data_IF_360591411038
#
_entry.id   IF_360591411038
#
_cell.length_a   1.000
_cell.length_b   1.000
_cell.length_c   1.000
_cell.angle_alpha   90.00
_cell.angle_beta   90.00
_cell.angle_gamma   90.00
#
_symmetry.space_group_name_H-M   'P 1'
#
loop_
_entity.id
_entity.type
_entity.pdbx_description
1 polymer ?
#
# COMPACT_ATOMS: atom_id res chain seq x y z
N UNK A 1 -17.94 -2.89 -24.49
CA UNK A 1 -16.41 -3.12 -24.55
C UNK A 1 -15.75 -3.49 -23.40
N UNK A 2 -16.19 -3.27 -22.14
CA UNK A 2 -15.56 -4.14 -20.69
C UNK A 2 -14.81 -5.52 -20.62
N UNK A 3 -13.58 -5.95 -21.03
CA UNK A 3 -12.92 -7.11 -21.19
C UNK A 3 -11.42 -6.79 -21.01
N UNK A 4 -10.95 -7.64 -20.09
CA UNK A 4 -9.27 -7.91 -20.10
C UNK A 4 -8.67 -8.79 -18.81
N UNK A 5 -9.17 -10.26 -18.33
CA UNK A 5 -8.01 -10.98 -17.59
C UNK A 5 -7.76 -10.47 -16.47
N UNK A 6 -8.48 -10.71 -15.79
CA UNK A 6 -7.54 -10.87 -14.43
C UNK A 6 -6.96 -10.12 -13.70
N UNK A 7 -6.00 -9.32 -14.07
CA UNK A 7 -5.10 -8.14 -13.57
C UNK A 7 -4.92 -6.97 -13.57
N UNK A 8 -6.17 -5.65 -13.74
CA UNK A 8 -5.51 -4.35 -13.56
C UNK A 8 -7.05 -3.71 -13.48
N UNK A 9 -8.16 -4.16 -13.05
CA UNK A 9 -9.49 -3.19 -12.52
C UNK A 9 -8.92 -1.77 -11.66
N UNK A 10 -8.41 -1.64 -11.13
CA UNK A 10 -8.38 -0.61 -9.86
C UNK A 10 -8.12 0.65 -10.67
N UNK A 11 -7.68 0.88 -11.94
CA UNK A 11 -7.63 2.22 -12.49
C UNK A 11 -8.90 1.77 -13.35
N UNK A 12 -9.19 1.05 -14.20
CA UNK A 12 -10.46 1.07 -14.87
C UNK A 12 -11.77 1.83 -14.17
N UNK A 13 -11.95 0.84 -12.78
CA UNK A 13 -12.50 1.49 -11.80
C UNK A 13 -12.21 3.13 -11.55
N UNK A 14 -11.55 3.16 -10.62
CA UNK A 14 -11.49 4.76 -10.58
C UNK A 14 -11.76 5.26 -11.10
N UNK A 15 -11.63 5.62 -13.05
CA UNK A 15 -11.76 6.03 -14.08
C UNK A 15 -13.39 6.39 -14.03
N UNK A 16 -13.93 5.25 -14.10
CA UNK A 16 -15.22 4.96 -13.90
C UNK A 16 -16.01 5.64 -13.07
N UNK A 17 -15.66 5.28 -12.02
CA UNK A 17 -15.65 5.80 -10.51
C UNK A 17 -15.44 7.86 -10.73
N UNK A 18 -14.52 8.13 -11.12
CA UNK A 18 -14.60 9.80 -11.11
C UNK A 18 -15.43 10.34 -12.16
N UNK A 19 -15.89 9.26 -13.55
CA UNK A 19 -16.83 9.81 -14.47
C UNK A 19 -18.24 9.79 -13.86
N UNK A 20 -18.47 8.84 -12.76
CA UNK A 20 -19.75 8.30 -12.48
C UNK A 20 -19.98 9.66 -11.65
N UNK A 21 -18.80 10.26 -10.40
CA UNK A 21 -18.81 11.34 -8.93
C UNK A 21 -18.53 12.59 -10.12
N UNK A 22 -18.42 12.66 -10.74
CA UNK A 22 -18.58 14.29 -11.90
C UNK A 22 -19.90 14.80 -12.62
N UNK A 23 -20.36 12.85 -12.84
CA UNK A 23 -22.03 13.02 -13.59
C UNK A 23 -22.97 13.17 -12.69
N UNK A 24 -22.43 12.66 -11.38
CA UNK A 24 -23.59 12.98 -10.22
C UNK A 24 -23.32 14.68 -9.44
N UNK A 25 -22.25 15.04 -9.58
CA UNK A 25 -22.47 16.61 -9.95
C UNK A 25 -23.19 17.29 -10.58
N UNK A 26 -23.47 16.78 -11.79
CA UNK A 26 -24.64 17.91 -12.52
C UNK A 26 -25.79 16.85 -12.74
N UNK A 27 -26.53 16.52 -11.63
CA UNK A 27 -27.83 15.78 -11.79
C UNK A 27 -28.76 16.69 -10.55
N UNK A 28 -29.78 16.54 -10.54
CA UNK A 28 -30.67 16.91 -9.77
C UNK A 28 -30.35 16.75 -7.96
N UNK A 29 -30.31 17.69 -6.95
CA UNK A 29 -29.88 17.26 -5.60
C UNK A 29 -30.54 16.14 -4.76
N UNK A 30 -31.86 16.34 -5.38
CA UNK A 30 -32.80 14.84 -4.65
C UNK A 30 -31.97 13.42 -4.79
N UNK A 31 -31.89 13.49 -6.13
CA UNK A 31 -31.06 12.18 -6.65
C UNK A 31 -29.57 12.25 -5.97
N UNK A 32 -29.10 13.54 -6.73
CA UNK A 32 -28.03 13.40 -5.84
C UNK A 32 -27.24 13.20 -4.41
N UNK A 33 -27.82 13.14 -3.59
CA UNK A 33 -28.18 13.44 -1.98
C UNK A 33 -28.19 11.46 -2.37
N UNK A 34 -29.16 11.58 -2.91
CA UNK A 34 -29.28 9.78 -2.87
C UNK A 34 -28.61 8.43 -3.11
N UNK A 35 -27.48 9.10 -4.11
CA UNK A 35 -26.36 8.56 -4.59
C UNK A 35 -25.08 8.61 -3.40
N UNK A 36 -25.21 9.63 -3.23
CA UNK A 36 -24.04 10.21 -2.59
C UNK A 36 -24.46 9.55 -1.40
N UNK A 37 -25.02 9.45 -0.54
CA UNK A 37 -25.23 9.03 0.91
C UNK A 37 -25.27 7.18 1.14
N UNK A 38 -25.58 6.49 -0.23
CA UNK A 38 -26.04 5.03 -0.83
C UNK A 38 -23.97 4.99 -0.94
N UNK A 39 -23.59 5.72 -1.47
CA UNK A 39 -21.81 5.34 -1.86
C UNK A 39 -21.39 5.16 -0.44
N UNK A 40 -21.28 6.54 0.65
CA UNK A 40 -21.10 6.43 2.03
C UNK A 40 -21.41 5.32 2.99
N UNK A 41 -22.54 4.68 2.73
CA UNK A 41 -23.07 3.36 3.35
C UNK A 41 -22.61 2.49 2.98
N UNK A 42 -22.17 2.09 1.55
CA UNK A 42 -21.23 1.19 1.10
C UNK A 42 -19.71 1.35 1.41
N UNK A 43 -19.50 2.27 1.80
CA UNK A 43 -17.80 2.67 2.36
C UNK A 43 -17.89 2.50 3.45
N UNK A 44 -18.96 2.47 4.55
CA UNK A 44 -18.91 2.09 5.94
C UNK A 44 -18.72 1.36 6.19
N UNK A 45 -19.83 0.15 5.24
CA UNK A 45 -20.01 -1.37 5.62
C UNK A 45 -18.48 -1.99 4.93
N UNK A 46 -17.90 -1.42 4.01
CA UNK A 46 -16.60 -1.96 3.68
C UNK A 46 -15.45 -1.85 5.01
N UNK A 47 -15.51 -0.45 5.41
CA UNK A 47 -14.79 -0.41 7.17
C UNK A 47 -15.26 -1.44 7.74
N UNK A 48 -16.43 -2.14 8.23
CA UNK A 48 -16.71 -3.00 9.01
C UNK A 48 -16.06 -4.36 8.76
N UNK A 49 -16.46 -4.54 7.51
CA UNK A 49 -16.27 -5.83 7.12
C UNK A 49 -14.90 -5.96 7.16
N UNK A 50 -13.91 -4.98 6.73
CA UNK A 50 -12.60 -5.37 7.22
C UNK A 50 -12.44 -4.99 8.60
N UNK A 51 -12.50 -4.26 9.64
CA UNK A 51 -12.01 -4.91 11.02
C UNK A 51 -12.81 -6.37 11.01
N UNK A 52 -13.98 -6.86 10.56
CA UNK A 52 -14.04 -8.80 11.12
C UNK A 52 -12.67 -9.23 10.08
N UNK A 53 -12.27 -8.83 9.41
CA UNK A 53 -11.00 -9.53 8.56
C UNK A 53 -9.71 -9.75 9.55
N UNK A 54 -9.53 -8.36 9.90
CA UNK A 54 -8.08 -8.04 10.72
C UNK A 54 -7.96 -8.84 11.80
N UNK A 55 -9.34 -9.40 12.76
CA UNK A 55 -9.03 -10.54 13.88
C UNK A 55 -8.79 -11.64 13.25
N UNK A 56 -8.72 -12.20 12.05
CA UNK A 56 -8.27 -13.37 11.46
C UNK A 56 -6.42 -13.34 11.12
N UNK A 57 -6.26 -11.93 10.71
CA UNK A 57 -4.90 -11.66 10.44
C UNK A 57 -3.61 -12.18 10.76
N UNK A 58 -3.44 -12.19 12.31
CA UNK A 58 -2.71 -12.76 13.14
C UNK A 58 -2.33 -13.96 13.01
N UNK A 59 -3.49 -14.86 12.83
CA UNK A 59 -3.43 -16.29 11.72
C UNK A 59 -2.28 -16.52 10.80
N UNK A 60 -3.02 -15.68 9.68
CA UNK A 60 -2.61 -15.51 8.45
C UNK A 60 -1.02 -15.15 8.57
N UNK A 61 -0.50 -14.32 9.60
CA UNK A 61 0.59 -13.96 9.50
C UNK A 61 1.44 -15.25 10.04
N UNK A 62 1.70 -15.97 11.09
CA UNK A 62 1.52 -17.17 11.23
C UNK A 62 1.90 -18.21 10.57
N UNK A 63 1.09 -18.74 9.81
CA UNK A 63 1.21 -19.53 8.29
C UNK A 63 1.66 -19.06 7.50
N UNK A 64 1.88 -17.66 7.38
CA UNK A 64 2.93 -17.26 5.77
C UNK A 64 4.28 -17.01 6.36
N UNK A 65 4.85 -16.93 8.11
CA UNK A 65 6.02 -17.19 8.21
C UNK A 65 6.60 -18.58 8.23
N UNK A 66 5.43 -19.12 8.64
CA UNK A 66 5.92 -20.78 9.16
C UNK A 66 5.83 -21.67 7.56
N UNK A 67 5.11 -21.54 6.74
CA UNK A 67 5.26 -21.87 5.14
C UNK A 67 6.84 -21.27 4.45
N UNK A 68 7.48 -20.11 4.97
CA UNK A 68 8.31 -19.95 4.25
C UNK A 68 9.68 -20.74 4.61
N UNK A 69 9.38 -20.67 6.34
CA UNK A 69 10.62 -20.82 6.69
C UNK A 69 10.67 -22.71 6.21
N UNK A 70 9.38 -23.11 6.19
CA UNK A 70 9.07 -24.80 5.43
C UNK A 70 9.90 -24.94 4.44
N UNK A 71 9.97 -24.33 3.08
CA UNK A 71 10.38 -24.22 1.97
C UNK A 71 11.68 -24.01 1.49
N UNK A 72 12.67 -23.27 2.22
CA UNK A 72 14.05 -22.38 1.50
C UNK A 72 14.94 -22.81 1.95
N UNK A 73 15.65 -23.90 2.91
CA UNK A 73 16.81 -24.42 3.50
C UNK A 73 17.67 -23.61 3.74
N UNK A 74 18.59 -23.94 3.91
CA UNK A 74 20.24 -23.41 4.54
C UNK A 74 21.52 -23.04 3.61
N UNK A 75 21.28 -23.67 2.01
CA UNK A 75 22.49 -23.89 1.36
C UNK A 75 23.02 -23.12 0.36
N UNK A 76 21.39 -22.37 0.09
CA UNK A 76 21.89 -21.10 -1.07
C UNK A 76 21.93 -19.88 -0.77
N UNK A 77 22.11 -19.51 0.66
CA UNK A 77 21.32 -18.25 1.35
C UNK A 77 22.59 -17.14 1.59
N UNK A 78 23.69 -17.17 1.01
CA UNK A 78 24.43 -16.29 1.12
C UNK A 78 24.23 -14.65 0.31
N UNK A 79 24.23 -16.10 -1.71
CA UNK A 79 23.57 -14.90 -2.52
C UNK A 79 22.52 -14.25 -2.39
N UNK A 80 21.10 -15.10 -1.65
CA UNK A 80 20.04 -14.38 -1.37
C UNK A 80 19.87 -13.64 -0.25
N UNK A 81 20.84 -14.14 0.52
CA UNK A 81 21.29 -12.94 1.51
C UNK A 81 21.33 -11.90 1.06
N UNK A 82 22.24 -11.58 0.54
CA UNK A 82 23.19 -10.41 -0.17
C UNK A 82 21.97 -9.60 -0.74
N UNK A 83 21.16 -10.31 -1.42
CA UNK A 83 19.89 -9.73 -2.20
C UNK A 83 19.16 -9.43 -1.60
N UNK A 84 18.06 -10.11 -0.53
CA UNK A 84 17.50 -9.38 0.81
C UNK A 84 17.99 -8.15 1.69
N UNK A 85 19.62 -8.51 1.87
CA UNK A 85 20.26 -7.66 2.51
C UNK A 85 20.37 -6.16 1.61
N UNK A 86 20.46 -6.25 0.16
CA UNK A 86 20.39 -4.83 -0.76
C UNK A 86 18.88 -4.43 -0.64
N UNK A 87 18.27 -5.48 -1.14
CA UNK A 87 16.85 -4.69 -1.08
C UNK A 87 16.53 -3.83 0.21
N UNK A 88 16.74 -4.81 1.67
CA UNK A 88 16.11 -3.81 2.86
C UNK A 88 17.13 -2.32 2.63
N UNK A 89 18.74 -2.56 2.28
CA UNK A 89 19.41 -1.56 2.60
C UNK A 89 18.55 -0.17 1.32
N UNK A 90 18.33 -0.63 0.41
CA UNK A 90 17.17 0.09 -0.60
C UNK A 90 16.32 0.96 -0.08
N UNK A 91 15.09 0.02 0.59
CA UNK A 91 14.25 0.69 1.12
C UNK A 91 15.02 1.60 2.31
N UNK A 92 15.58 1.18 3.25
CA UNK A 92 16.23 2.38 4.25
C UNK A 92 16.51 3.28 3.57
N UNK A 93 17.25 3.90 2.03
CA UNK A 93 17.83 4.56 1.67
C UNK A 93 16.50 5.43 0.88
N UNK A 94 15.06 4.50 0.52
CA UNK A 94 14.32 5.20 0.60
C UNK A 94 13.17 6.19 1.63
N UNK A 95 13.47 5.45 3.05
CA UNK A 95 12.36 6.14 4.04
C UNK A 95 13.70 7.51 4.36
N UNK A 96 14.52 7.41 4.44
CA UNK A 96 15.42 8.37 4.78
C UNK A 96 15.88 9.22 3.72
N UNK A 97 15.85 9.01 2.34
CA UNK A 97 15.95 9.94 1.39
C UNK A 97 14.97 11.06 0.75
N UNK A 98 13.92 9.91 0.98
CA UNK A 98 12.70 10.52 0.47
C UNK A 98 11.63 10.79 1.47
N UNK A 99 11.40 9.78 1.86
CA UNK A 99 9.91 9.92 3.36
C UNK A 99 10.82 10.74 4.28
N UNK A 100 11.63 10.94 5.02
CA UNK A 100 11.88 11.61 5.99
C UNK A 100 12.02 13.08 5.38
N UNK A 101 12.63 13.49 4.44
CA UNK A 101 12.27 14.66 4.22
C UNK A 101 11.08 15.23 3.84
N UNK A 102 10.30 14.71 3.09
CA UNK A 102 8.70 15.07 2.89
C UNK A 102 7.89 15.25 4.07
N UNK A 103 8.59 14.36 5.43
CA UNK A 103 7.47 14.63 6.24
C UNK A 103 8.21 15.37 7.43
N UNK A 104 9.60 16.10 6.92
CA UNK A 104 10.00 17.29 7.44
C UNK A 104 9.20 18.68 6.74
N UNK A 105 9.41 18.75 5.81
CA UNK A 105 8.79 19.87 4.84
C UNK A 105 7.27 19.90 5.13
N UNK A 106 6.78 18.69 4.89
CA UNK A 106 5.13 19.30 5.15
C UNK A 106 4.63 19.73 6.65
N UNK A 107 5.60 19.29 7.46
CA UNK A 107 5.71 19.10 9.19
C UNK A 107 4.26 17.90 9.36
N UNK A 108 4.69 16.97 9.13
CA UNK A 108 3.82 16.10 9.43
C UNK A 108 4.94 15.25 10.45
N UNK A 109 3.81 15.44 11.52
CA UNK A 109 4.34 14.47 12.96
C UNK A 109 4.92 13.00 12.15
N UNK A 110 5.72 12.34 12.10
CA UNK A 110 6.50 11.22 12.21
C UNK A 110 5.35 10.34 12.65
N UNK A 111 5.61 10.10 14.36
CA UNK A 111 5.01 9.22 15.18
C UNK A 111 3.67 9.13 15.02
N UNK A 112 2.91 10.08 14.94
CA UNK A 112 1.32 10.25 14.90
C UNK A 112 1.17 9.72 13.77
N UNK A 113 1.68 10.10 12.41
CA UNK A 113 1.02 9.27 11.41
C UNK A 113 1.62 7.50 11.60
N UNK A 114 2.46 6.76 11.82
CA UNK A 114 3.09 5.22 12.05
C UNK A 114 2.02 5.30 13.30
N UNK A 115 1.70 5.82 14.15
CA UNK A 115 0.74 5.37 14.85
C UNK A 115 -1.07 5.32 14.13
N UNK A 116 -1.36 6.44 13.40
CA UNK A 116 -2.60 6.68 12.85
C UNK A 116 -3.07 5.21 11.50
N UNK A 117 -1.52 5.16 10.99
CA UNK A 117 -1.26 3.81 10.05
C UNK A 117 -0.68 2.11 10.22
N UNK A 118 -0.83 2.56 11.68
CA UNK A 118 -0.57 1.29 12.13
C UNK A 118 -1.14 0.20 11.65
N UNK A 119 -2.62 -0.19 11.86
CA UNK A 119 -3.59 -1.33 11.19
C UNK A 119 -3.38 -1.92 9.95
N UNK A 120 -3.40 -0.46 8.87
CA UNK A 120 -3.01 -0.80 7.05
C UNK A 120 -1.37 -1.32 6.73
N UNK A 121 -1.25 -0.82 7.96
CA UNK A 121 0.97 -0.96 7.68
C UNK A 121 0.94 -2.62 8.28
N UNK A 122 0.47 -3.30 9.34
CA UNK A 122 0.30 -4.62 9.90
C UNK A 122 -0.57 -5.44 8.51
N UNK A 123 -1.25 -5.29 8.66
CA UNK A 123 -2.48 -5.97 7.35
C UNK A 123 -1.35 -6.39 6.34
N UNK A 124 -1.14 -5.20 5.52
CA UNK A 124 0.17 -4.87 4.14
C UNK A 124 1.43 -5.86 4.48
N UNK A 125 2.18 -5.48 5.56
CA UNK A 125 3.51 -5.86 5.91
C UNK A 125 3.42 -7.78 5.90
N UNK A 126 2.07 -7.89 6.47
CA UNK A 126 1.98 -9.40 7.40
C UNK A 126 1.28 -10.49 5.86
N UNK A 127 -0.03 -9.14 5.11
CA UNK A 127 -0.42 -9.99 4.00
C UNK A 127 0.72 -10.15 3.14
N UNK A 128 1.54 -9.62 2.51
CA UNK A 128 2.40 -9.03 1.51
C UNK A 128 1.32 -8.53 0.62
N UNK A 129 0.15 -7.62 0.55
CA UNK A 129 -0.78 -7.30 -0.54
C UNK A 129 -1.14 -5.90 0.48
N UNK A 130 -1.16 -4.79 -0.86
CA UNK A 130 -1.60 -3.61 -0.75
C UNK A 130 -2.90 -3.73 -0.98
N UNK A 131 -3.78 -4.40 -1.52
CA UNK A 131 -5.61 -4.45 -1.93
C UNK A 131 -5.70 -5.42 -0.89
N UNK A 132 -5.06 -5.98 0.20
CA UNK A 132 -6.20 -6.41 1.32
C UNK A 132 -5.90 -5.06 2.48
N UNK A 133 -4.77 -4.17 2.34
CA UNK A 133 -5.13 -3.07 3.65
C UNK A 133 -5.83 -1.90 2.90
N UNK A 134 -6.14 -1.96 1.75
CA UNK A 134 -6.44 -1.14 1.02
C UNK A 134 -7.92 0.04 1.64
N UNK A 135 -8.82 -0.98 2.52
CA UNK A 135 -10.11 -0.03 3.01
C UNK A 135 -10.18 0.22 4.59
N UNK A 136 -8.75 -0.46 4.90
CA UNK A 136 -8.64 -0.14 6.33
C UNK A 136 -7.36 1.28 6.03
N UNK A 137 -6.52 1.47 4.67
CA UNK A 137 -5.54 2.71 4.53
C UNK A 137 -7.09 3.86 4.45
N UNK A 138 -8.13 3.63 3.59
CA UNK A 138 -8.89 4.68 4.28
C UNK A 138 -9.82 5.13 4.87
N UNK A 139 -10.41 4.22 5.89
CA UNK A 139 -10.97 4.31 7.27
C UNK A 139 -9.27 5.25 7.90
N UNK A 140 -8.07 4.80 8.21
CA UNK A 140 -6.81 5.52 8.76
C UNK A 140 -6.79 6.57 8.61
N UNK A 141 -6.53 6.89 7.32
CA UNK A 141 -6.56 8.33 6.58
C UNK A 141 -7.72 9.26 6.85
N UNK A 142 -8.95 8.87 6.74
CA UNK A 142 -9.55 9.61 7.31
C UNK A 142 -10.48 10.10 8.54
N UNK A 143 -9.71 8.81 9.12
CA UNK A 143 -9.80 9.09 10.68
C UNK A 143 -8.65 10.40 11.22
N UNK A 144 -7.39 10.00 10.62
CA UNK A 144 -6.22 11.31 10.59
C UNK A 144 -6.29 12.46 10.19
N UNK A 145 -7.46 12.59 9.07
CA UNK A 145 -7.72 14.37 8.71
C UNK A 145 -7.77 14.20 7.13
N UNK A 146 -7.18 13.37 6.64
CA UNK A 146 -7.42 13.29 5.12
C UNK A 146 -8.97 13.41 4.29
N UNK A 147 -9.42 14.60 3.71
CA UNK A 147 -10.70 14.39 2.96
C UNK A 147 -11.33 13.55 2.42
N UNK A 148 -12.84 13.28 2.35
CA UNK A 148 -12.58 11.74 1.31
C UNK A 148 -12.61 12.33 0.02
N UNK A 149 -12.64 13.54 -0.39
CA UNK A 149 -12.22 14.03 -1.72
C UNK A 149 -11.06 13.44 -2.07
N UNK A 150 -9.99 13.90 -1.44
CA UNK A 150 -8.61 13.77 -1.86
C UNK A 150 -8.89 12.02 -1.81
N UNK A 151 -8.90 11.22 -0.66
CA UNK A 151 -8.44 9.82 -0.61
C UNK A 151 -8.99 8.96 -2.02
N UNK A 152 -10.12 9.47 -2.17
CA UNK A 152 -11.13 8.26 -3.55
C UNK A 152 -10.35 8.66 -4.95
N UNK A 153 -9.56 9.71 -4.91
CA UNK A 153 -8.57 9.98 -6.07
C UNK A 153 -6.78 9.30 -6.00
N UNK A 154 -6.51 9.79 -5.24
CA UNK A 154 -5.21 9.83 -4.45
C UNK A 154 -5.01 8.32 -4.57
N UNK A 155 -5.48 7.64 -3.52
CA UNK A 155 -5.12 6.67 -2.80
C UNK A 155 -5.02 5.64 -4.07
N UNK A 156 -6.54 5.17 -4.81
CA UNK A 156 -6.42 4.26 -6.26
C UNK A 156 -5.50 4.54 -7.07
N UNK A 157 -5.03 5.37 -7.24
CA UNK A 157 -4.21 6.08 -8.42
C UNK A 157 -2.68 5.86 -7.67
N UNK A 158 -2.20 6.01 -6.38
CA UNK A 158 -1.12 5.94 -6.02
C UNK A 158 -0.84 4.31 -6.05
N UNK A 159 -2.13 3.48 -5.01
CA UNK A 159 -2.00 1.87 -5.63
C UNK A 159 -1.66 0.99 -7.19
N UNK A 160 -1.90 2.16 -8.24
CA UNK A 160 -1.56 1.76 -9.32
C UNK A 160 -0.09 2.20 -9.95
N UNK A 161 -0.16 3.40 -9.58
CA UNK A 161 0.96 3.99 -9.55
C UNK A 161 2.12 4.33 -9.10
N UNK A 162 2.25 4.36 -7.71
CA UNK A 162 2.61 4.77 -6.71
C UNK A 162 3.86 3.09 -5.93
N UNK A 163 4.15 2.55 -6.57
CA UNK A 163 4.45 1.19 -6.46
C UNK A 163 6.09 1.41 -6.16
N UNK A 164 6.78 2.14 -5.61
CA UNK A 164 7.89 2.88 -5.91
C UNK A 164 9.12 1.27 -5.25
N UNK A 165 8.97 0.93 -3.80
CA UNK A 165 8.90 0.00 -3.51
C UNK A 165 9.53 -1.42 -4.53
N UNK A 166 8.05 -1.36 -5.25
CA UNK A 166 7.70 -2.61 -6.57
C UNK A 166 8.97 -2.37 -7.36
N UNK A 167 8.75 -1.33 -7.71
CA UNK A 167 9.98 -1.11 -8.92
C UNK A 167 11.53 -0.85 -9.00
N UNK A 168 11.42 -0.35 -7.87
CA UNK A 168 12.91 -0.81 -7.11
C UNK A 168 13.39 -2.06 -6.95
N UNK A 169 12.57 -3.09 -6.38
CA UNK A 169 13.11 -4.30 -6.39
C UNK A 169 13.07 -5.22 -7.42
N UNK A 170 12.01 -4.86 -8.55
CA UNK A 170 12.13 -5.57 -9.85
C UNK A 170 13.38 -5.37 -10.40
N UNK A 171 14.02 -3.71 -10.61
CA UNK A 171 15.64 -3.66 -10.96
C UNK A 171 16.35 -4.17 -10.17
N UNK A 172 16.58 -4.50 -9.01
CA UNK A 172 17.95 -5.66 -8.38
C UNK A 172 17.21 -6.82 -8.20
N UNK A 173 16.01 -7.44 -8.39
CA UNK A 173 16.02 -8.73 -8.92
C UNK A 173 16.11 -9.35 -10.43
N UNK A 174 15.94 -8.20 -11.39
CA UNK A 174 16.75 -8.26 -12.63
C UNK A 174 18.13 -8.16 -12.47
N UNK A 175 18.92 -7.63 -11.63
CA UNK A 175 20.44 -7.10 -11.88
C UNK A 175 21.01 -8.85 -11.20
N UNK A 176 20.16 -8.72 -10.27
CA UNK A 176 20.55 -10.39 -9.36
C UNK A 176 20.16 -11.70 -10.53
N UNK A 177 19.49 -11.26 -11.39
CA UNK A 177 19.11 -12.45 -12.23
C UNK A 177 20.21 -12.59 -13.63
N UNK A 178 20.81 -11.71 -14.02
CA UNK A 178 21.80 -11.22 -14.95
C UNK A 178 23.10 -11.88 -13.78
N UNK A 179 23.72 -11.58 -12.58
CA UNK A 179 24.91 -12.13 -12.03
C UNK A 179 24.68 -13.42 -11.51
N UNK A 180 23.76 -14.15 -11.61
CA UNK A 180 23.34 -15.79 -11.15
C UNK A 180 23.46 -16.24 -12.51
N UNK A 181 23.65 -15.52 -13.73
CA UNK A 181 23.20 -16.10 -15.19
C UNK A 181 25.13 -16.08 -15.16
N UNK A 182 25.70 -15.67 -14.73
CA UNK A 182 27.15 -15.16 -15.03
C UNK A 182 27.12 -13.90 -16.06
N UNK A 183 26.42 -13.30 -16.71
CA UNK A 183 25.94 -11.89 -17.67
C UNK A 183 26.22 -10.85 -16.73
N UNK A 184 27.45 -10.31 -17.64
CA UNK A 184 27.36 -8.90 -17.30
C UNK A 184 27.03 -7.91 -17.95
N UNK A 185 26.17 -6.90 -16.83
CA UNK A 185 25.65 -5.58 -17.73
C UNK A 185 26.30 -4.61 -17.45
N UNK A 186 26.56 -3.67 -18.66
CA UNK A 186 27.44 -2.69 -18.32
C UNK A 186 26.13 -1.61 -17.72
N UNK A 187 26.62 -0.18 -16.93
CA UNK A 187 26.00 0.97 -16.51
C UNK A 187 24.89 1.39 -17.09
N UNK A 188 25.43 1.44 -18.66
CA UNK A 188 24.25 1.87 -19.52
C UNK A 188 23.03 0.80 -19.78
N UNK A 189 23.02 -0.37 -19.51
CA UNK A 189 22.63 -1.30 -19.65
C UNK A 189 21.28 -1.52 -18.87
N UNK A 190 22.22 -1.49 -17.52
CA UNK A 190 21.37 -1.58 -15.93
C UNK A 190 20.50 -0.41 -16.13
N UNK A 191 21.01 1.07 -16.52
CA UNK A 191 19.78 1.82 -16.40
C UNK A 191 18.96 1.58 -17.33
N UNK A 192 19.25 1.49 -18.87
CA UNK A 192 17.78 1.00 -19.37
C UNK A 192 17.13 0.07 -18.61
N UNK A 193 17.76 -1.01 -18.31
CA UNK A 193 16.80 -1.69 -17.65
C UNK A 193 15.81 -1.90 -16.04
N UNK A 194 16.65 -0.56 -15.46
CA UNK A 194 15.93 -0.02 -14.48
C UNK A 194 14.99 0.93 -14.52
N UNK A 195 14.70 1.36 -15.74
CA UNK A 195 13.99 2.57 -16.45
C UNK A 195 12.33 1.45 -17.36
N UNK A 196 12.92 0.22 -17.72
CA UNK A 196 11.92 -0.83 -18.20
C UNK A 196 11.23 -0.99 -17.18
N UNK A 197 12.16 -1.81 -16.32
CA UNK A 197 11.68 -2.65 -14.77
C UNK A 197 10.75 -1.49 -14.36
N UNK A 198 10.79 -0.34 -14.00
CA UNK A 198 9.95 1.30 -13.53
C UNK A 198 8.71 0.95 -14.35
N UNK A 199 9.02 1.20 -15.68
CA UNK A 199 7.63 1.15 -16.64
C UNK A 199 6.58 -0.05 -16.06
N UNK A 200 7.28 -1.30 -16.01
CA UNK A 200 6.41 -2.54 -16.12
C UNK A 200 6.29 -3.28 -14.57
N UNK A 201 6.59 -1.82 -14.22
CA UNK A 201 6.08 -2.09 -12.59
C UNK A 201 4.54 -1.27 -12.46
N UNK A 202 4.44 -0.15 -13.02
CA UNK A 202 2.96 -0.07 -13.60
C UNK A 202 1.74 -0.40 -13.97
N UNK A 203 0.89 -0.88 -12.83
CA UNK A 203 -0.49 -1.65 -13.12
C UNK A 203 -0.12 -3.39 -12.41
N UNK A 204 0.87 -3.25 -11.67
CA UNK A 204 1.25 -4.36 -10.85
C UNK A 204 -0.19 -4.61 -9.85
N UNK A 205 -1.13 -5.58 -10.39
CA UNK A 205 -1.28 -5.71 -8.68
C UNK A 205 -0.68 -6.10 -7.74
N UNK A 206 -1.79 -5.28 -6.53
CA UNK A 206 -1.09 -4.86 -5.38
C UNK A 206 -1.35 -6.48 -4.94
N UNK A 207 -1.10 -7.81 -4.97
CA UNK A 207 -1.34 -8.94 -4.52
C UNK A 207 0.12 -9.39 -4.28
N UNK A 208 0.16 -10.52 -3.60
CA UNK A 208 1.64 -11.82 -2.97
C UNK A 208 1.86 -11.80 -4.36
N UNK A 209 3.54 -11.62 -4.46
CA UNK A 209 4.72 -12.05 -5.09
C UNK A 209 4.25 -11.72 -6.59
N UNK A 210 3.36 -10.91 -7.35
CA UNK A 210 3.01 -9.88 -8.46
C UNK A 210 4.19 -9.86 -9.04
N UNK A 211 5.45 -9.29 -8.43
CA UNK A 211 6.23 -8.47 -8.94
C UNK A 211 6.81 -9.74 -9.44
N UNK A 212 7.55 -11.05 -8.88
CA UNK A 212 7.79 -12.37 -9.35
C UNK A 212 7.61 -12.40 -11.25
N UNK A 213 6.14 -12.39 -11.03
CA UNK A 213 5.28 -13.02 -12.38
C UNK A 213 5.92 -11.98 -13.54
N UNK A 214 5.92 -9.99 -13.30
CA UNK A 214 6.62 -9.64 -14.31
C UNK A 214 7.76 -9.33 -14.36
N UNK A 215 8.85 -10.10 -13.46
CA UNK A 215 10.40 -10.10 -13.29
C UNK A 215 10.13 -11.23 -14.58
N UNK A 216 9.68 -12.57 -14.01
CA UNK A 216 9.63 -14.01 -15.51
C UNK A 216 9.60 -13.68 -16.36
N UNK A 217 7.96 -12.54 -17.27
CA UNK A 217 7.55 -12.31 -18.16
C UNK A 217 9.01 -11.12 -18.88
N UNK A 218 9.80 -10.50 -17.90
CA UNK A 218 10.52 -9.21 -18.71
C UNK A 218 11.86 -9.90 -19.22
N UNK A 219 12.49 -10.51 -17.86
CA UNK A 219 13.99 -10.75 -17.96
C UNK A 219 14.38 -11.11 -18.91
N UNK A 220 13.71 -11.93 -19.96
CA UNK A 220 14.24 -12.75 -21.11
C UNK A 220 14.75 -11.57 -22.48
N UNK A 221 14.00 -10.25 -22.57
CA UNK A 221 14.31 -9.43 -22.89
C UNK A 221 15.83 -8.26 -23.08
N UNK A 222 16.42 -9.20 -21.92
CA UNK A 222 17.49 -8.44 -21.73
C UNK A 222 18.37 -9.42 -21.86
N UNK A 223 18.40 -10.89 -22.51
CA UNK A 223 19.49 -11.98 -22.56
C UNK A 223 19.82 -12.88 -21.69
N UNK A 224 18.54 -12.79 -20.60
CA UNK A 224 18.76 -12.93 -19.80
C UNK A 224 18.06 -14.55 -19.61
N UNK A 225 18.64 -15.53 -18.88
CA UNK A 225 17.73 -16.56 -18.91
C UNK A 225 16.73 -16.75 -17.61
N UNK A 226 15.48 -17.18 -17.84
CA UNK A 226 14.62 -17.35 -16.77
C UNK A 226 14.79 -17.77 -15.16
N UNK A 227 15.80 -18.99 -15.80
CA UNK A 227 16.42 -19.73 -14.20
C UNK A 227 16.18 -19.31 -12.94
N UNK A 228 16.96 -17.79 -12.65
CA UNK A 228 17.57 -17.13 -12.13
C UNK A 228 16.25 -16.76 -11.30
N UNK A 229 14.98 -16.60 -11.98
CA UNK A 229 14.05 -16.28 -11.04
C UNK A 229 13.18 -16.78 -9.98
N UNK A 230 13.71 -18.46 -10.05
CA UNK A 230 13.20 -20.10 -9.61
C UNK A 230 14.01 -19.42 -8.02
N UNK A 231 14.97 -19.17 -8.12
CA UNK A 231 16.09 -18.34 -6.97
C UNK A 231 15.39 -17.48 -5.97
N UNK A 232 14.49 -16.32 -6.84
CA UNK A 232 14.11 -15.49 -5.94
C UNK A 232 13.16 -15.47 -5.29
N UNK A 233 11.99 -16.57 -5.95
CA UNK A 233 11.02 -16.93 -5.46
C UNK A 233 11.28 -17.60 -3.81
N UNK A 234 12.46 -18.17 -3.90
CA UNK A 234 12.88 -18.91 -2.08
C UNK A 234 12.98 -17.54 -1.06
N UNK A 235 13.24 -16.58 -1.33
CA UNK A 235 13.53 -15.59 -0.01
C UNK A 235 12.49 -14.32 -0.60
N UNK A 236 11.81 -14.28 -1.67
CA UNK A 236 10.71 -13.07 -1.99
C UNK A 236 9.84 -12.81 -0.72
N UNK A 237 9.48 -13.83 -0.23
CA UNK A 237 8.76 -13.30 0.78
C UNK A 237 9.13 -12.26 1.95
N UNK A 238 10.45 -11.88 2.57
CA UNK A 238 10.68 -11.30 2.97
C UNK A 238 11.25 -10.14 2.71
N UNK A 239 11.16 -9.74 1.43
CA UNK A 239 11.18 -8.62 0.48
C UNK A 239 9.73 -8.37 -0.02
N UNK A 240 9.00 -9.00 -0.12
CA UNK A 240 8.01 -8.45 -0.43
C UNK A 240 6.63 -8.05 1.23
N UNK A 241 7.19 -8.24 1.55
CA UNK A 241 6.40 -7.86 3.32
C UNK A 241 7.15 -6.26 3.13
N UNK A 242 8.52 -6.18 3.04
CA UNK A 242 9.24 -4.66 3.46
C UNK A 242 8.31 -4.14 2.57
N UNK A 243 8.51 -4.53 1.30
CA UNK A 243 7.76 -3.84 -0.05
C UNK A 243 6.52 -3.04 0.20
N UNK A 244 5.79 -4.58 0.39
CA UNK A 244 4.30 -3.79 0.63
C UNK A 244 3.80 -2.92 1.98
N UNK A 245 4.60 -2.92 2.74
CA UNK A 245 4.66 -2.10 3.99
C UNK A 245 5.17 -0.79 3.56
N UNK A 246 6.54 -0.31 2.54
CA UNK A 246 6.92 0.75 1.86
C UNK A 246 6.16 1.34 1.20
N UNK A 247 5.46 0.73 -0.10
CA UNK A 247 4.33 1.22 -1.07
C UNK A 247 3.21 1.59 -0.16
N UNK A 248 2.58 1.21 1.25
CA UNK A 248 1.37 1.54 1.80
C UNK A 248 1.85 3.00 2.42
N UNK A 249 3.34 2.63 2.92
CA UNK A 249 3.50 4.05 3.56
C UNK A 249 3.69 5.28 2.89
N UNK A 250 4.31 5.26 1.47
CA UNK A 250 4.23 5.98 0.14
C UNK A 250 2.62 6.65 -0.28
N UNK A 251 1.89 5.60 -0.09
CA UNK A 251 0.73 6.05 -0.11
C UNK A 251 -0.15 6.77 0.41
N UNK A 252 0.22 6.39 1.67
CA UNK A 252 -0.88 6.81 2.83
C UNK A 252 0.14 8.32 3.22
N UNK A 253 1.58 8.72 2.46
CA UNK A 253 1.81 9.90 2.95
C UNK A 253 1.56 10.77 1.69
N UNK A 254 1.88 10.27 0.60
CA UNK A 254 1.26 11.18 -0.55
C UNK A 254 -0.09 11.78 -0.18
N UNK A 255 -1.02 10.89 -0.28
CA UNK A 255 -2.09 11.15 0.28
C UNK A 255 -2.75 12.34 1.52
N UNK A 256 -2.04 12.16 2.16
CA UNK A 256 -1.88 13.23 3.67
C UNK A 256 -1.39 14.35 2.92
N UNK A 257 -0.35 14.41 2.56
CA UNK A 257 0.84 15.56 1.30
C UNK A 257 -0.20 16.20 0.26
N UNK A 258 -1.23 15.76 -0.41
CA UNK A 258 -1.92 16.68 -1.16
C UNK A 258 -3.04 16.85 -0.44
N UNK A 259 -3.58 16.26 0.60
CA UNK A 259 -4.60 17.21 1.27
C UNK A 259 -4.05 18.21 2.12
N UNK A 260 -2.58 18.25 2.38
CA UNK A 260 -2.26 19.46 3.43
C UNK A 260 -2.25 20.78 2.03
N UNK A 261 -1.22 20.31 0.49
CA UNK A 261 -1.55 21.24 -0.70
C UNK A 261 -2.95 21.74 -0.76
N UNK A 262 -3.73 21.00 -0.99
CA UNK A 262 -5.50 21.11 -1.35
C UNK A 262 -5.96 21.78 -0.13
N UNK A 263 -5.74 22.09 1.08
CA UNK A 263 -6.01 23.13 1.94
C UNK A 263 -7.37 21.68 2.79
N UNK A 264 -7.48 20.74 2.20
CA UNK A 264 -8.41 19.18 2.35
C UNK A 264 -7.49 18.42 3.92
N UNK A 265 -6.77 19.15 4.55
CA UNK A 265 -6.20 18.45 5.79
C UNK A 265 -6.57 19.11 7.05
N UNK A 266 -7.37 17.64 8.05
CA UNK A 266 -8.13 18.62 9.13
C UNK A 266 -8.82 19.60 9.05
N UNK A 267 -10.19 19.48 8.40
CA UNK A 267 -11.15 20.67 7.91
C UNK A 267 -11.41 20.92 9.42
N UNK A 268 -12.00 21.99 9.01
CA UNK A 268 -12.97 22.69 10.45
C UNK A 268 -14.58 21.41 10.83
N UNK A 269 -14.89 20.82 9.49
CA UNK A 269 -15.72 20.14 9.83
C UNK A 269 -15.44 18.59 10.52
N UNK A 270 -13.80 17.85 10.12
CA UNK A 270 -13.12 17.08 11.03
C UNK A 270 -12.94 17.43 12.18
N UNK A 271 -12.26 18.30 12.07
CA UNK A 271 -11.72 19.37 13.83
C UNK A 271 -13.48 19.08 14.79
N UNK A 272 -14.91 19.03 14.32
CA UNK A 272 -15.61 19.28 14.43
C UNK A 272 -16.63 18.01 15.34
N UNK A 273 -16.35 17.11 14.48
CA UNK A 273 -16.06 15.76 14.43
C UNK A 273 -15.63 15.32 15.72
N UNK A 274 -14.55 15.67 15.36
CA UNK A 274 -13.33 14.79 16.32
C UNK A 274 -13.61 15.24 17.82
N UNK A 275 -14.59 16.43 18.39
CA UNK A 275 -14.36 17.07 19.62
C UNK A 275 -15.80 16.54 20.27
N UNK A 276 -16.74 16.40 18.84
CA UNK A 276 -17.70 15.74 19.39
C UNK A 276 -17.74 14.18 19.97
N UNK A 277 -17.03 13.36 19.17
CA UNK A 277 -16.71 11.53 19.47
C UNK A 277 -15.54 12.24 20.72
N UNK A 278 -14.61 12.98 21.32
CA UNK A 278 -14.07 13.01 22.46
C UNK A 278 -14.68 13.28 23.52
N UNK A 279 -16.05 14.22 23.21
CA UNK A 279 -16.99 14.94 24.54
C UNK A 279 -18.11 13.25 24.52
N UNK A 280 -18.06 12.84 24.00
CA UNK A 280 -19.15 11.66 24.02
C UNK A 280 -18.33 10.46 24.47
N UNK A 281 -17.03 10.24 24.52
CA UNK A 281 -15.90 9.18 24.95
C UNK A 281 -16.04 9.23 26.71
N UNK A 282 -15.73 10.90 26.65
CA UNK A 282 -15.97 11.32 28.39
C UNK A 282 -16.73 11.27 28.86
N UNK A 283 -17.97 11.72 28.12
CA UNK A 283 -19.36 11.17 29.02
C UNK A 283 -19.50 9.85 29.59
N UNK A 284 -19.20 8.98 28.32
CA UNK A 284 -19.45 7.52 28.75
C UNK A 284 -18.69 6.65 29.67
N UNK A 285 -17.28 7.43 29.69
CA UNK A 285 -15.89 7.40 30.62
C UNK A 285 -16.71 7.69 32.80
N UNK A 286 -17.14 8.79 32.30
CA UNK A 286 -17.71 9.17 33.67
C UNK A 286 -18.91 8.76 34.22
N UNK A 287 -19.83 7.86 33.11
CA UNK A 287 -20.53 7.16 33.68
C UNK A 287 -20.51 6.01 34.44
N UNK A 288 -19.53 5.53 33.07
CA UNK A 288 -19.16 4.08 33.84
C UNK A 288 -18.24 4.13 34.92
N UNK A 289 -17.16 5.37 35.40
CA UNK A 289 -17.06 5.42 36.30
C UNK A 289 -18.15 5.71 37.50
N UNK A 290 -19.11 5.74 37.62
CA UNK A 290 -20.36 6.16 38.57
C UNK A 290 -20.66 5.04 38.60
N UNK A 291 -21.61 4.25 37.52
CA UNK A 291 -21.85 2.78 37.81
C UNK A 291 -20.69 1.95 38.87
N UNK A 292 -19.28 1.93 38.74
CA UNK A 292 -18.40 1.24 39.46
C UNK A 292 -18.08 1.83 40.75
N UNK A 293 -18.69 3.18 41.68
CA UNK A 293 -18.55 3.39 42.48
C UNK A 293 -20.07 3.13 43.65
N UNK A 294 -20.43 2.54 43.20
CA UNK A 294 -22.43 1.58 43.77
C UNK A 294 -22.03 0.48 43.74
N UNK A 295 -21.27 -0.14 43.75
CA UNK A 295 -20.58 -1.45 44.00
C UNK A 295 -19.54 -1.85 45.32
#
# INVERSE_FOLDING_TARGET
>A
MMGGSGSSELLQVLVASVLVGVSTAYIRDESKRLIVEFARAVLEMMFKFVNIVIWTAPVGVCFAVANSIGKNGVSSLSSLGALVATTYGALVVIFVVIFVPIFVYFKINIHEFFVAMREPLAIGFTTASSEAALPKVFECLEEYGVSPHVLAFVVPFGYSFNLDAGAMNLALCSLFCAQAAGIHKTVGEQIVMALMMMVSSKGIAGVRSANIVVLASTITQFDIPSWPVALILGVDWLSDMARTFTNITGNCLAATVMAKLENEFRTDEWKHKRHVQEETLAHLHKESASLGSTS
#
